data_IF_996110302233
#
_entry.id   IF_996110302233
#
_cell.length_a   1.000
_cell.length_b   1.000
_cell.length_c   1.000
_cell.angle_alpha   90.00
_cell.angle_beta   90.00
_cell.angle_gamma   90.00
#
_symmetry.space_group_name_H-M   'P 1'
#
loop_
_entity.id
_entity.type
_entity.pdbx_description
1 polymer ?
#
# COMPACT_ATOMS: atom_id res chain seq x y z
N UNK A 1 18.42 -4.90 -5.44
CA UNK A 1 17.78 -4.65 -4.15
C UNK A 1 16.46 -5.55 -4.28
N UNK A 2 15.96 -4.95 -2.37
CA UNK A 2 14.80 -5.85 -2.44
C UNK A 2 13.88 -5.10 -1.33
N UNK A 3 12.64 -5.03 -1.19
CA UNK A 3 12.12 -4.19 -0.41
C UNK A 3 10.94 -5.28 0.23
N UNK A 4 10.93 -5.32 1.49
CA UNK A 4 9.92 -6.72 2.12
C UNK A 4 9.48 -5.22 3.45
N UNK A 5 7.54 -5.23 2.88
CA UNK A 5 6.96 -4.69 4.53
C UNK A 5 6.09 -6.05 4.52
N UNK A 6 5.97 -5.73 6.14
CA UNK A 6 4.50 -6.93 6.34
C UNK A 6 4.09 -6.35 7.71
N UNK A 7 2.57 -6.23 7.56
CA UNK A 7 1.74 -6.22 8.56
C UNK A 7 1.01 -7.54 8.93
N UNK A 8 0.93 -7.03 10.17
CA UNK A 8 0.38 -8.49 11.00
C UNK A 8 -0.56 -7.76 12.00
N UNK A 9 -2.01 -8.17 12.16
CA UNK A 9 -2.89 -7.36 12.75
C UNK A 9 -4.08 -8.19 13.25
N UNK A 10 -3.92 -8.34 14.50
CA UNK A 10 -4.70 -9.32 15.53
C UNK A 10 -6.10 -8.56 15.73
N UNK A 11 -7.29 -8.95 14.74
CA UNK A 11 -8.64 -8.49 15.56
C UNK A 11 -9.55 -9.53 16.54
N UNK A 12 -10.47 -8.49 17.10
CA UNK A 12 -11.12 -9.11 18.16
C UNK A 12 -12.43 -8.33 17.97
N UNK A 13 -13.51 -8.61 17.99
CA UNK A 13 -14.75 -8.50 17.13
C UNK A 13 -15.95 -8.52 18.57
N UNK A 14 -16.83 -7.94 18.48
CA UNK A 14 -17.43 -7.30 20.04
C UNK A 14 -18.73 -8.62 19.93
N UNK A 15 -19.29 -8.87 18.37
CA UNK A 15 -20.13 -9.80 18.64
C UNK A 15 -19.49 -11.26 19.54
N UNK A 16 -18.31 -11.67 19.79
CA UNK A 16 -17.71 -12.55 20.30
C UNK A 16 -17.28 -13.78 19.31
N UNK A 17 -17.06 -13.64 18.18
CA UNK A 17 -16.68 -14.80 17.34
C UNK A 17 -15.22 -14.60 17.18
N UNK A 18 -14.30 -15.99 16.37
CA UNK A 18 -13.31 -15.67 16.97
C UNK A 18 -11.98 -14.62 16.41
N UNK A 19 -11.19 -14.64 17.18
CA UNK A 19 -10.41 -13.80 16.88
C UNK A 19 -9.75 -13.80 15.18
N UNK A 20 -9.38 -13.06 14.54
CA UNK A 20 -8.61 -13.22 13.42
C UNK A 20 -7.51 -12.74 13.34
N UNK A 21 -6.25 -13.68 12.54
CA UNK A 21 -5.21 -12.39 12.08
C UNK A 21 -5.34 -12.12 10.82
N UNK A 22 -5.01 -11.23 10.56
CA UNK A 22 -4.36 -10.57 9.29
C UNK A 22 -3.60 -10.22 8.55
N UNK A 23 -2.90 -10.73 7.77
CA UNK A 23 -1.35 -10.41 7.05
C UNK A 23 -1.84 -9.38 5.87
N UNK A 24 -0.72 -8.60 5.65
CA UNK A 24 -0.34 -8.06 4.01
C UNK A 24 0.95 -7.91 4.04
N UNK A 25 1.31 -8.78 2.85
CA UNK A 25 2.95 -8.67 2.70
C UNK A 25 3.20 -8.47 1.14
N UNK A 26 4.44 -7.33 1.28
CA UNK A 26 4.70 -6.62 -0.39
C UNK A 26 6.08 -7.22 -0.13
N UNK A 27 6.31 -7.80 -1.24
CA UNK A 27 7.62 -8.32 -1.23
C UNK A 27 8.08 -7.76 -3.05
N UNK A 28 9.14 -6.42 -3.11
CA UNK A 28 9.51 -6.30 -4.31
C UNK A 28 11.12 -6.93 -4.38
N UNK A 29 11.45 -7.08 -5.66
CA UNK A 29 12.59 -7.05 -6.36
C UNK A 29 13.25 -6.57 -7.38
N UNK A 30 14.51 -5.56 -6.93
CA UNK A 30 14.47 -4.44 -8.42
C UNK A 30 15.38 -5.22 -9.29
N UNK A 31 15.11 -4.56 -10.50
CA UNK A 31 15.32 -5.34 -12.05
C UNK A 31 16.66 -4.94 -12.45
N UNK A 32 17.35 -4.18 -11.63
CA UNK A 32 18.82 -3.21 -12.04
C UNK A 32 19.36 -4.17 -13.19
N UNK A 33 19.45 -5.51 -12.87
CA UNK A 33 20.32 -6.08 -13.92
C UNK A 33 20.17 -6.45 -15.38
N UNK A 34 18.35 -5.89 -15.38
CA UNK A 34 17.62 -6.26 -16.52
C UNK A 34 17.52 -4.92 -17.04
N UNK A 35 18.34 -3.44 -17.04
CA UNK A 35 18.14 -2.41 -17.19
C UNK A 35 16.68 -1.62 -16.74
N UNK A 36 16.05 -2.30 -16.01
CA UNK A 36 15.15 -1.64 -14.75
C UNK A 36 15.54 -0.85 -13.38
N UNK A 37 14.78 -0.46 -12.81
CA UNK A 37 14.84 0.38 -11.42
C UNK A 37 14.97 -0.45 -10.49
N UNK A 38 15.95 0.16 -8.89
CA UNK A 38 15.66 -1.10 -7.83
C UNK A 38 14.13 -1.04 -7.03
N UNK A 39 13.86 -1.56 -6.47
CA UNK A 39 13.03 -2.16 -5.64
C UNK A 39 12.60 -0.83 -4.81
N UNK A 40 13.56 -0.36 -4.10
CA UNK A 40 13.23 0.75 -3.61
C UNK A 40 12.88 2.11 -4.50
N UNK A 41 13.35 2.60 -5.95
CA UNK A 41 12.91 3.45 -6.83
C UNK A 41 11.41 3.23 -7.01
N UNK A 42 11.08 2.41 -7.31
CA UNK A 42 9.46 1.60 -7.31
C UNK A 42 8.74 1.49 -6.88
N UNK A 43 9.05 1.48 -5.20
CA UNK A 43 8.34 1.39 -4.22
C UNK A 43 8.18 2.82 -3.69
N UNK A 44 8.82 3.89 -3.76
CA UNK A 44 8.86 5.48 -3.02
C UNK A 44 8.42 6.14 -4.39
N UNK A 45 9.01 6.25 -5.33
CA UNK A 45 8.73 6.83 -6.99
C UNK A 45 7.13 6.94 -7.48
N UNK A 46 6.50 5.84 -7.54
CA UNK A 46 5.41 5.83 -7.78
C UNK A 46 4.30 6.25 -6.91
N UNK A 47 4.39 5.92 -5.49
CA UNK A 47 3.55 6.89 -4.53
C UNK A 47 3.49 8.02 -4.90
N UNK A 48 4.95 8.57 -4.62
CA UNK A 48 4.74 10.15 -4.53
C UNK A 48 4.62 10.59 -6.28
N UNK A 49 4.86 9.86 -7.46
CA UNK A 49 3.98 9.91 -8.76
C UNK A 49 2.92 10.40 -8.63
N UNK A 50 2.25 9.54 -8.10
CA UNK A 50 0.65 9.30 -8.35
C UNK A 50 0.13 10.52 -6.93
N UNK A 51 0.61 10.58 -5.94
CA UNK A 51 0.36 12.13 -5.00
C UNK A 51 -0.07 13.06 -5.67
N UNK A 52 1.03 13.24 -6.45
CA UNK A 52 1.51 14.92 -7.92
C UNK A 52 0.18 14.54 -8.61
N UNK A 53 -0.02 13.02 -9.18
CA UNK A 53 -0.88 13.27 -10.72
C UNK A 53 -2.78 13.56 -9.72
N UNK A 54 -3.17 12.77 -8.28
CA UNK A 54 -4.13 13.37 -7.60
C UNK A 54 -4.56 14.78 -7.39
N UNK A 55 -3.27 15.58 -6.87
CA UNK A 55 -3.38 16.87 -7.02
C UNK A 55 -3.70 17.38 -8.04
N UNK A 56 -3.01 17.30 -9.34
CA UNK A 56 -2.53 18.13 -10.19
C UNK A 56 -4.82 17.47 -11.35
N UNK A 57 -4.86 16.40 -10.94
CA UNK A 57 -6.16 16.55 -11.09
C UNK A 57 -7.31 16.81 -9.85
N UNK A 58 -7.20 17.71 -9.56
CA UNK A 58 -8.21 18.42 -7.97
C UNK A 58 -8.82 17.50 -7.45
N UNK A 59 -8.37 15.87 -7.27
CA UNK A 59 -8.69 15.05 -6.79
C UNK A 59 -8.77 14.99 -5.16
N UNK A 60 -7.71 15.47 -4.77
CA UNK A 60 -7.45 15.80 -3.37
C UNK A 60 -7.78 17.27 -2.98
N UNK A 61 -9.09 17.67 -2.89
CA UNK A 61 -9.38 19.18 -2.27
C UNK A 61 -9.13 19.59 -0.73
N UNK A 62 -8.72 19.02 0.01
CA UNK A 62 -8.31 19.12 1.38
C UNK A 62 -7.08 19.91 1.51
N UNK A 63 -6.60 20.89 1.99
CA UNK A 63 -5.46 22.13 1.65
C UNK A 63 -4.71 21.68 3.60
N UNK A 64 -3.48 22.19 2.98
CA UNK A 64 -2.26 22.24 4.45
C UNK A 64 -1.24 21.30 4.69
N UNK A 65 -1.27 20.52 5.29
CA UNK A 65 0.12 19.46 5.17
C UNK A 65 -0.55 18.17 5.46
N UNK A 66 -0.49 17.45 4.60
CA UNK A 66 -1.48 16.06 3.93
C UNK A 66 -0.89 15.08 4.46
N UNK A 67 -1.59 14.08 5.06
CA UNK A 67 -0.43 12.56 5.06
C UNK A 67 -1.86 11.37 4.39
N UNK A 68 -1.16 10.54 3.61
CA UNK A 68 -2.53 10.03 3.19
C UNK A 68 -2.90 8.70 4.16
N UNK A 69 -3.82 9.17 4.77
CA UNK A 69 -4.49 8.35 5.68
C UNK A 69 -6.66 8.70 5.61
N UNK A 70 -6.65 9.34 4.77
CA UNK A 70 -7.96 9.84 4.22
C UNK A 70 -8.06 9.34 3.15
N UNK A 71 -9.62 8.98 2.80
CA UNK A 71 -10.02 7.67 1.77
C UNK A 71 -9.86 8.23 0.67
N UNK A 72 -10.10 9.69 0.06
CA UNK A 72 -10.33 10.80 -0.54
C UNK A 72 -8.12 10.47 -1.49
N UNK A 73 -7.36 10.11 -0.66
CA UNK A 73 -5.96 9.86 -0.72
C UNK A 73 -5.49 8.32 -1.03
N UNK A 74 -5.76 7.60 0.18
CA UNK A 74 -5.31 6.57 -0.12
C UNK A 74 -6.27 5.15 -1.21
N UNK A 75 -7.44 5.28 -1.26
CA UNK A 75 -8.17 4.92 -2.06
C UNK A 75 -8.03 4.31 -3.36
N UNK A 76 -7.72 5.78 -3.76
CA UNK A 76 -7.50 5.88 -5.61
C UNK A 76 -5.87 5.57 -5.73
N UNK A 77 -4.84 6.08 -4.82
CA UNK A 77 -3.43 5.19 -5.03
C UNK A 77 -3.24 3.68 -4.53
N UNK A 78 -3.92 3.06 -4.17
CA UNK A 78 -3.68 1.93 -3.95
C UNK A 78 -4.07 1.33 -5.09
N UNK A 79 -5.30 1.63 -5.33
CA UNK A 79 -6.14 0.78 -6.89
C UNK A 79 -4.74 1.25 -8.26
N UNK A 80 -4.49 2.38 -7.92
CA UNK A 80 -3.56 2.57 -9.22
C UNK A 80 -2.06 2.64 -8.81
N UNK A 81 -1.52 2.23 -7.54
CA UNK A 81 -0.17 1.35 -7.43
C UNK A 81 0.00 -0.26 -7.29
N UNK A 82 -1.36 -0.96 -7.01
CA UNK A 82 -1.94 -2.39 -7.55
C UNK A 82 -2.20 -2.94 -8.89
N UNK A 83 -1.97 -1.99 -10.04
CA UNK A 83 -2.18 -1.71 -11.67
C UNK A 83 -0.82 -1.88 -11.76
N UNK A 84 -0.16 -1.10 -11.16
CA UNK A 84 1.73 -0.81 -11.35
C UNK A 84 2.54 -1.83 -10.77
N UNK A 85 1.96 -3.33 -10.28
CA UNK A 85 2.62 -4.38 -9.67
C UNK A 85 2.74 -3.77 -8.19
N UNK A 86 2.48 -2.73 -7.71
CA UNK A 86 2.93 -2.67 -6.26
C UNK A 86 1.81 -2.78 -5.10
N UNK A 87 1.61 -4.51 -4.62
CA UNK A 87 0.27 -4.17 -3.87
C UNK A 87 0.65 -4.98 -2.81
N UNK A 88 -0.16 -5.29 -1.43
CA UNK A 88 0.72 -6.31 -0.71
C UNK A 88 -0.77 -7.32 -0.85
N UNK A 89 -0.01 -8.55 -0.54
CA UNK A 89 -0.61 -10.16 -0.79
C UNK A 89 -1.33 -10.21 0.75
N UNK A 90 -3.03 -9.86 0.64
CA UNK A 90 -3.60 -10.49 2.09
C UNK A 90 -3.59 -11.85 1.95
N UNK A 91 -3.99 -11.90 3.64
CA UNK A 91 -4.56 -13.39 4.43
C UNK A 91 -4.96 -12.73 5.24
N UNK A 92 -5.40 -14.31 5.66
CA UNK A 92 -6.63 -14.26 6.96
C UNK A 92 -7.06 -15.58 7.43
N UNK A 93 -6.52 -15.53 8.78
CA UNK A 93 -6.82 -16.90 9.38
C UNK A 93 -7.47 -17.07 10.97
N UNK A 94 -8.37 -17.47 11.10
CA UNK A 94 -9.25 -17.69 12.46
C UNK A 94 -8.46 -18.27 13.54
N UNK A 95 -7.82 -17.59 14.44
CA UNK A 95 -7.38 -17.66 15.23
C UNK A 95 -8.52 -18.82 16.78
N UNK A 96 -7.87 -19.49 17.00
CA UNK A 96 -8.92 -20.74 17.39
C UNK A 96 -8.96 -20.34 19.08
#
# INVERSE_FOLDING_TARGET
DMVLLHHELEASFPDGRAKEKHSATLLAFGEVASGGVSAMARTVGLPAALGAVLLLQGKVQQRGVLRPVTSDIYAPSLIALAKLGVHCKEASEKLL
#
